data_IF_011834915797
#
_entry.id   IF_011834915797
#
_cell.length_a   1.000
_cell.length_b   1.000
_cell.length_c   1.000
_cell.angle_alpha   90.00
_cell.angle_beta   90.00
_cell.angle_gamma   90.00
#
_symmetry.space_group_name_H-M   'P 1'
#
loop_
_entity.id
_entity.type
_entity.pdbx_description
1 polymer ?
#
# COMPACT_ATOMS: atom_id res chain seq x y z
N UNK A 1 6.02 -2.62 4.29
CA UNK A 1 5.91 -2.57 2.46
C UNK A 1 7.56 -2.06 1.68
N UNK A 2 7.93 -0.55 2.46
CA UNK A 2 8.83 -0.11 1.87
C UNK A 2 10.39 -0.77 2.38
N UNK A 3 10.56 -1.59 3.70
CA UNK A 3 11.46 -1.94 4.08
C UNK A 3 11.63 -3.05 4.15
N UNK A 4 10.64 -3.87 3.11
CA UNK A 4 11.27 -4.69 2.61
C UNK A 4 11.33 -5.29 1.26
N UNK A 5 10.40 -4.04 0.23
CA UNK A 5 11.62 -3.69 -0.99
C UNK A 5 12.90 -3.57 -1.02
N UNK A 6 13.53 -2.28 -0.10
CA UNK A 6 14.94 -2.04 0.24
C UNK A 6 15.45 -3.30 0.91
N UNK A 7 15.30 -4.38 1.52
CA UNK A 7 15.51 -5.88 1.79
C UNK A 7 15.78 -6.53 0.82
N UNK A 8 15.01 -6.54 -0.32
CA UNK A 8 14.55 -7.27 -1.96
C UNK A 8 15.81 -6.41 -2.78
N UNK A 9 16.88 -5.19 -1.97
CA UNK A 9 17.93 -5.01 -2.58
C UNK A 9 17.04 -4.30 -3.55
N UNK A 10 15.94 -3.09 -3.87
CA UNK A 10 15.09 -2.19 -4.16
C UNK A 10 15.81 -1.01 -4.03
N UNK A 11 15.98 0.10 -4.93
CA UNK A 11 16.32 1.22 -4.49
C UNK A 11 15.76 2.21 -4.93
N UNK A 12 14.96 2.38 -6.29
CA UNK A 12 14.27 3.30 -6.96
C UNK A 12 13.17 3.26 -6.68
N UNK A 13 12.59 3.59 -6.00
CA UNK A 13 11.17 2.95 -5.06
C UNK A 13 10.35 3.56 -5.30
N UNK A 14 9.00 3.77 -6.43
CA UNK A 14 7.54 4.51 -6.45
C UNK A 14 6.89 4.75 -5.91
N UNK A 15 5.62 5.16 -5.79
CA UNK A 15 4.56 5.26 -5.06
C UNK A 15 3.29 5.52 -5.93
N UNK A 16 2.42 4.83 -5.98
CA UNK A 16 0.85 5.28 -6.70
C UNK A 16 -0.35 5.34 -5.40
N UNK A 17 -0.20 6.31 -4.99
CA UNK A 17 -0.87 6.46 -4.09
C UNK A 17 -2.95 6.31 -4.53
N UNK A 18 -3.44 6.54 -3.45
CA UNK A 18 -5.07 6.51 -3.37
C UNK A 18 -5.09 8.46 -3.58
N UNK A 19 -6.48 8.82 -3.83
CA UNK A 19 -6.91 10.53 -3.57
C UNK A 19 -6.22 11.03 -2.83
N UNK A 20 -5.25 12.04 -2.70
CA UNK A 20 -4.28 12.69 -1.70
C UNK A 20 -5.13 13.45 -0.47
N UNK A 21 -6.81 13.80 -1.40
CA UNK A 21 -7.64 14.42 0.02
C UNK A 21 -7.73 13.36 0.79
N UNK A 22 -7.78 12.44 1.04
CA UNK A 22 -8.28 11.09 1.97
C UNK A 22 -6.72 10.99 2.84
N UNK A 23 -7.39 10.75 3.89
CA UNK A 23 -6.25 10.51 5.02
C UNK A 23 -5.50 9.36 4.93
N UNK A 24 -5.94 8.42 4.32
CA UNK A 24 -5.36 6.73 4.49
C UNK A 24 -4.96 6.96 3.32
N UNK A 25 -4.57 7.69 2.16
CA UNK A 25 -3.80 7.76 0.95
C UNK A 25 -2.74 8.90 0.99
N UNK A 26 -2.93 9.66 2.05
CA UNK A 26 -1.56 11.01 2.39
C UNK A 26 -0.71 10.07 3.27
N UNK A 27 -1.22 9.49 4.65
CA UNK A 27 -0.53 8.64 5.55
C UNK A 27 0.02 7.65 5.18
N UNK A 28 0.18 6.89 3.86
CA UNK A 28 0.37 5.75 3.09
C UNK A 28 1.63 6.48 2.40
N UNK A 29 1.38 7.58 1.95
CA UNK A 29 2.36 8.38 0.88
C UNK A 29 3.23 9.10 1.73
N UNK A 30 3.30 9.62 3.17
CA UNK A 30 3.83 9.87 4.11
C UNK A 30 4.87 8.81 4.51
N UNK A 31 4.49 7.60 4.65
CA UNK A 31 4.97 6.46 5.45
C UNK A 31 5.81 5.74 4.25
N UNK A 32 5.64 5.76 3.17
CA UNK A 32 6.24 5.36 1.99
C UNK A 32 7.85 6.47 2.12
N UNK A 33 7.57 8.12 1.84
CA UNK A 33 8.78 9.15 1.82
C UNK A 33 9.50 9.02 3.41
N UNK A 34 8.59 8.63 4.21
CA UNK A 34 9.98 8.66 5.73
C UNK A 34 10.64 7.52 6.00
N UNK A 35 10.21 6.48 5.32
CA UNK A 35 10.48 5.17 5.32
C UNK A 35 12.24 5.28 3.72
N UNK A 36 12.02 6.15 3.11
CA UNK A 36 12.87 6.10 2.10
C UNK A 36 14.24 6.84 2.50
N UNK A 37 13.41 8.24 3.02
CA UNK A 37 14.41 9.22 3.63
C UNK A 37 15.17 8.89 4.52
N UNK A 38 14.68 7.98 5.22
CA UNK A 38 15.75 7.42 6.78
C UNK A 38 16.58 6.00 6.35
N UNK A 39 16.49 5.76 4.96
CA UNK A 39 17.27 4.72 4.46
C UNK A 39 18.23 5.68 3.67
N UNK A 40 18.14 6.91 4.00
CA UNK A 40 18.89 7.65 3.11
C UNK A 40 19.07 7.99 1.18
N UNK A 41 17.45 7.81 1.24
CA UNK A 41 16.72 8.08 -0.30
C UNK A 41 16.62 9.05 -0.54
N UNK A 42 16.84 9.47 -1.83
CA UNK A 42 15.71 11.38 -2.29
C UNK A 42 14.67 10.74 -2.76
N UNK A 43 13.28 11.10 -2.00
CA UNK A 43 12.53 11.00 -2.49
C UNK A 43 12.15 12.79 -3.31
N UNK A 44 11.17 12.57 -4.44
CA UNK A 44 10.44 13.49 -5.52
C UNK A 44 9.36 13.45 -5.87
N UNK A 45 8.97 14.29 -6.16
CA UNK A 45 7.46 14.57 -6.34
C UNK A 45 7.15 13.06 -7.94
N UNK A 46 8.21 13.81 -8.73
CA UNK A 46 8.13 12.48 -10.27
C UNK A 46 8.37 11.26 -9.68
N UNK A 47 8.34 10.46 -8.32
CA UNK A 47 8.62 9.41 -7.93
C UNK A 47 7.05 9.16 -7.66
N UNK A 48 5.57 9.77 -7.31
CA UNK A 48 4.64 9.31 -7.01
C UNK A 48 3.97 10.00 -8.18
N UNK A 49 2.69 9.02 -8.13
CA UNK A 49 1.73 9.47 -8.98
C UNK A 49 0.21 8.96 -8.45
N UNK A 50 -0.49 9.70 -8.63
CA UNK A 50 -2.08 9.72 -8.10
C UNK A 50 -2.83 8.85 -8.72
N UNK A 51 -3.46 8.11 -8.09
CA UNK A 51 -4.61 7.28 -8.65
C UNK A 51 -6.21 7.43 -7.76
N UNK A 52 -6.91 7.04 -8.11
CA UNK A 52 -8.47 6.74 -7.67
C UNK A 52 -9.31 6.10 -6.79
N UNK A 53 -8.30 4.76 -6.36
CA UNK A 53 -8.73 3.42 -5.80
C UNK A 53 -8.77 2.35 -6.72
N UNK A 54 -9.20 2.78 -8.35
CA UNK A 54 -9.90 2.04 -9.02
C UNK A 54 -8.28 1.80 -10.42
N UNK A 55 -8.32 0.05 -10.50
CA UNK A 55 -7.69 -0.73 -11.69
C UNK A 55 -7.58 0.58 -13.01
N UNK A 56 -8.21 1.20 -13.16
CA UNK A 56 -7.93 1.69 -14.12
C UNK A 56 -7.11 3.15 -14.54
N UNK A 57 -7.42 4.20 -12.77
CA UNK A 57 -6.23 4.81 -12.70
C UNK A 57 -4.74 4.26 -11.75
N UNK A 58 -4.86 3.08 -11.74
CA UNK A 58 -3.49 2.77 -11.21
C UNK A 58 -2.66 2.28 -12.63
N UNK A 59 -3.44 1.83 -13.83
CA UNK A 59 -2.96 1.91 -14.89
C UNK A 59 -2.53 2.84 -15.26
N UNK A 60 -2.97 4.29 -15.62
CA UNK A 60 -2.50 5.50 -15.94
C UNK A 60 -1.62 6.25 -14.84
N UNK A 61 -1.75 6.04 -13.67
CA UNK A 61 -0.56 6.54 -12.79
C UNK A 61 0.75 5.46 -12.98
N UNK A 62 0.55 4.14 -13.11
CA UNK A 62 1.99 3.70 -13.96
C UNK A 62 2.38 3.92 -14.82
N UNK A 63 1.79 4.04 -15.56
CA UNK A 63 2.44 4.72 -17.65
C UNK A 63 2.85 6.23 -16.98
N UNK A 64 2.60 7.00 -16.01
CA UNK A 64 2.94 8.56 -15.85
C UNK A 64 4.16 8.13 -14.98
N UNK A 65 4.51 7.06 -14.00
CA UNK A 65 5.71 7.11 -13.37
C UNK A 65 6.65 6.47 -13.74
N UNK A 66 6.56 5.30 -15.28
CA UNK A 66 7.36 4.73 -15.60
C UNK A 66 8.05 6.26 -16.70
N UNK A 67 7.25 7.23 -17.26
CA UNK A 67 7.36 8.11 -17.92
C UNK A 67 8.73 9.26 -17.17
N UNK A 68 8.14 9.49 -16.03
CA UNK A 68 9.06 10.19 -15.15
C UNK A 68 9.79 9.61 -14.29
N UNK A 69 9.53 8.45 -14.04
CA UNK A 69 10.84 7.51 -13.22
C UNK A 69 11.21 6.44 -14.25
N UNK A 70 11.92 6.55 -14.66
CA UNK A 70 12.17 5.19 -15.71
C UNK A 70 13.16 4.46 -15.33
N UNK A 71 13.78 5.16 -13.96
CA UNK A 71 14.82 4.11 -14.01
C UNK A 71 13.89 3.03 -12.32
N UNK A 72 12.65 3.07 -12.26
CA UNK A 72 12.14 3.00 -11.20
C UNK A 72 11.98 0.98 -10.99
N UNK A 73 12.70 0.31 -9.79
CA UNK A 73 13.10 -0.50 -9.93
C UNK A 73 12.20 -1.67 -8.84
N UNK A 74 11.05 -0.79 -8.20
CA UNK A 74 10.07 -1.46 -6.95
C UNK A 74 9.07 -0.23 -7.35
N UNK A 75 7.37 -0.52 -6.87
CA UNK A 75 6.71 -0.02 -6.34
C UNK A 75 5.72 -0.12 -5.09
N UNK A 76 5.43 0.54 -4.24
CA UNK A 76 4.14 0.86 -3.49
C UNK A 76 2.97 0.74 -4.15
N UNK A 77 1.78 0.37 -4.33
CA UNK A 77 0.50 1.27 -5.38
C UNK A 77 -0.39 0.68 -4.05
N UNK A 78 -1.22 1.62 -4.01
CA UNK A 78 -2.08 2.01 -2.36
C UNK A 78 -2.93 1.17 -2.04
N UNK A 79 -3.43 0.50 -2.81
CA UNK A 79 -4.31 -0.83 -3.00
C UNK A 79 -3.93 -2.08 -3.88
N UNK A 80 -4.79 -3.04 -3.77
CA UNK A 80 -4.38 -3.78 -4.50
C UNK A 80 -5.24 -4.01 -5.82
N UNK A 81 -6.34 -3.35 -6.04
CA UNK A 81 -6.88 -3.36 -7.74
C UNK A 81 -6.38 -2.00 -8.28
N UNK A 82 -5.60 -1.10 -7.73
CA UNK A 82 -4.49 -0.33 -8.67
C UNK A 82 -3.23 -1.62 -8.83
N UNK A 83 -2.96 -2.11 -7.89
CA UNK A 83 -1.68 -2.88 -8.21
C UNK A 83 -1.97 -3.98 -9.16
N UNK A 84 -3.19 -4.67 -9.39
CA UNK A 84 -3.05 -5.32 -10.17
C UNK A 84 -3.33 -5.35 -11.77
N UNK A 85 -3.74 -3.61 -12.09
CA UNK A 85 -3.59 -2.96 -13.26
C UNK A 85 -1.91 -2.50 -13.72
N UNK A 86 -1.26 -2.43 -12.21
CA UNK A 86 0.11 -2.10 -12.88
C UNK A 86 0.94 -3.88 -13.24
N UNK A 87 0.51 -4.73 -12.48
CA UNK A 87 1.40 -6.11 -12.71
C UNK A 87 0.33 -6.06 -14.75
N UNK A 88 -0.58 -6.08 -14.78
CA UNK A 88 -0.92 -6.27 -16.16
C UNK A 88 -0.62 -5.14 -17.38
N UNK A 89 0.06 -3.80 -16.83
CA UNK A 89 0.50 -3.26 -17.58
C UNK A 89 2.30 -3.59 -17.68
N UNK A 90 2.68 -3.81 -16.84
CA UNK A 90 4.03 -4.63 -16.62
C UNK A 90 4.09 -5.44 -17.46
N UNK A 91 3.01 -6.94 -17.43
CA UNK A 91 2.86 -7.62 -18.38
C UNK A 91 3.16 -7.48 -20.07
N UNK A 92 2.33 -6.40 -20.58
CA UNK A 92 2.12 -5.67 -21.32
C UNK A 92 3.37 -5.09 -22.17
N UNK A 93 4.13 -4.62 -21.66
CA UNK A 93 5.06 -4.03 -21.38
C UNK A 93 6.76 -4.63 -21.91
N UNK A 94 6.85 -5.78 -21.32
CA UNK A 94 7.54 -7.17 -21.03
C UNK A 94 8.35 -6.50 -20.10
N UNK A 95 8.31 -6.26 -19.15
CA UNK A 95 8.67 -5.68 -17.78
C UNK A 95 8.73 -7.22 -16.72
N UNK A 96 9.37 -7.19 -16.42
CA UNK A 96 9.61 -9.17 -15.96
C UNK A 96 8.95 -8.55 -14.03
N UNK A 97 8.61 -8.90 -13.47
CA UNK A 97 8.03 -8.96 -12.09
C UNK A 97 8.24 -10.19 -11.55
N UNK A 98 9.00 -10.87 -10.58
CA UNK A 98 9.46 -9.38 -9.58
C UNK A 98 10.68 -8.67 -10.18
N UNK A 99 11.57 -9.33 -11.22
CA UNK A 99 13.31 -9.47 -11.76
C UNK A 99 13.39 -8.02 -11.79
N UNK A 100 12.56 -7.30 -12.76
CA UNK A 100 12.87 -5.55 -13.28
C UNK A 100 12.45 -5.04 -12.44
N UNK A 101 11.05 -5.57 -12.23
CA UNK A 101 9.97 -4.08 -11.06
C UNK A 101 9.31 -5.36 -9.82
N UNK A 102 9.67 -4.82 -8.79
CA UNK A 102 9.31 -5.38 -7.29
C UNK A 102 7.71 -4.70 -7.37
N UNK A 103 6.51 -5.71 -7.34
CA UNK A 103 5.37 -4.35 -6.94
C UNK A 103 4.65 -5.21 -5.43
N UNK A 104 4.43 -4.35 -4.64
CA UNK A 104 3.66 -4.50 -3.58
C UNK A 104 2.05 -3.44 -3.36
N UNK A 105 1.18 -3.91 -3.27
CA UNK A 105 0.00 -3.35 -3.08
C UNK A 105 -0.48 -3.57 -1.45
N UNK A 106 -1.57 -3.41 -1.33
CA UNK A 106 -2.23 -3.04 0.05
C UNK A 106 -3.43 -3.55 0.03
N UNK A 107 -4.18 -3.75 1.38
CA UNK A 107 -5.67 -4.62 1.51
C UNK A 107 -5.41 -5.90 1.61
N UNK A 108 -4.73 -6.80 0.61
CA UNK A 108 -4.75 -8.16 1.04
C UNK A 108 -6.18 -8.75 0.65
N UNK A 109 -6.93 -8.25 -1.04
CA UNK A 109 -7.85 -8.88 -1.01
C UNK A 109 -7.88 -9.89 -1.55
N UNK A 110 -8.67 -11.41 -1.32
CA UNK A 110 -8.89 -12.65 -1.85
C UNK A 110 -8.19 -12.78 -3.11
N UNK A 111 -8.75 -11.96 -4.56
CA UNK A 111 -8.04 -12.32 -5.54
C UNK A 111 -6.31 -11.82 -5.62
N UNK A 112 -5.62 -11.32 -4.66
CA UNK A 112 -4.38 -10.90 -4.84
C UNK A 112 -3.58 -12.42 -5.00
N UNK A 113 -4.08 -13.27 -4.61
CA UNK A 113 -3.28 -14.36 -4.18
C UNK A 113 -3.31 -15.21 -5.22
N UNK A 114 -4.62 -14.93 -6.70
CA UNK A 114 -4.58 -15.18 -7.73
C UNK A 114 -3.82 -14.26 -9.28
N UNK A 115 -3.28 -13.22 -8.72
CA UNK A 115 -2.82 -12.40 -9.79
C UNK A 115 -1.06 -12.95 -10.30
N UNK A 116 -0.96 -12.48 -11.10
CA UNK A 116 0.22 -13.47 -12.13
C UNK A 116 0.95 -12.10 -12.57
N UNK A 117 2.49 -12.38 -11.60
CA UNK A 117 2.57 -12.94 -10.33
C UNK A 117 1.83 -12.80 -9.82
N UNK A 118 1.62 -13.70 -8.39
CA UNK A 118 0.64 -13.33 -6.95
C UNK A 118 1.15 -12.16 -5.94
N UNK A 119 0.64 -11.44 -5.93
CA UNK A 119 0.73 -10.21 -5.03
C UNK A 119 1.14 -10.24 -3.51
N UNK A 120 2.85 -9.82 -3.43
CA UNK A 120 3.16 -9.32 -1.93
C UNK A 120 1.99 -8.03 -1.77
N UNK A 121 1.37 -7.95 -0.49
CA UNK A 121 0.44 -7.22 -0.43
C UNK A 121 0.87 -6.81 1.53
N UNK A 122 -0.10 -5.89 2.14
CA UNK A 122 -0.52 -5.42 3.34
C UNK A 122 -1.49 -6.07 3.68
N UNK A 123 -1.75 -7.18 4.69
CA UNK A 123 -3.01 -7.19 5.11
C UNK A 123 -2.86 -6.61 6.75
N UNK A 124 -4.52 -5.95 6.49
CA UNK A 124 -5.25 -5.38 7.70
C UNK A 124 -6.05 -6.90 8.44
N UNK A 125 -6.17 -6.56 9.60
CA UNK A 125 -7.43 -7.23 9.83
C UNK A 125 -8.32 -6.92 10.46
N UNK A 126 -9.50 -6.29 9.50
CA UNK A 126 -10.27 -5.72 9.49
C UNK A 126 -11.61 -5.93 10.36
N UNK A 127 -11.35 -7.79 10.45
CA UNK A 127 -12.20 -8.60 11.81
C UNK A 127 -12.09 -7.51 13.16
N UNK A 128 -10.71 -7.92 13.50
CA UNK A 128 -10.29 -7.17 14.72
C UNK A 128 -10.36 -5.86 14.97
N UNK A 129 -10.49 -4.58 13.99
CA UNK A 129 -10.77 -3.69 13.62
C UNK A 129 -12.13 -3.16 13.83
N UNK A 130 -12.86 -3.94 13.20
CA UNK A 130 -14.59 -3.60 13.49
C UNK A 130 -14.99 -4.26 14.98
N UNK A 131 -14.36 -5.09 15.43
CA UNK A 131 -14.51 -5.54 16.89
C UNK A 131 -14.12 -4.91 17.78
N UNK A 132 -13.15 -3.98 17.44
CA UNK A 132 -12.33 -3.13 18.88
C UNK A 132 -13.69 -1.53 18.49
N UNK A 133 -13.72 -1.43 17.10
CA UNK A 133 -14.77 -0.15 17.28
C UNK A 133 -15.97 -0.18 17.51
N UNK A 134 -16.87 -1.48 17.50
CA UNK A 134 -17.79 -1.71 17.94
C UNK A 134 -17.84 -1.78 19.52
N UNK A 135 -16.74 -2.36 20.01
CA UNK A 135 -15.95 -2.57 21.57
C UNK A 135 -16.42 -1.59 22.19
N UNK A 136 -15.88 -0.24 21.71
CA UNK A 136 -15.01 1.00 22.02
C UNK A 136 -16.63 2.19 21.89
N UNK A 137 -17.59 1.58 21.06
CA UNK A 137 -18.59 2.45 21.07
C UNK A 137 -19.69 2.13 22.10
N UNK A 138 -19.81 0.67 22.42
CA UNK A 138 -20.53 0.21 23.07
C UNK A 138 -20.13 0.67 25.01
N UNK A 139 -18.93 0.75 25.44
CA UNK A 139 -18.16 1.24 26.05
C UNK A 139 -18.40 2.42 26.60
N UNK A 140 -18.09 3.53 25.87
CA UNK A 140 -18.52 4.93 25.81
C UNK A 140 -20.45 5.32 25.73
N UNK A 141 -21.08 4.68 25.23
CA UNK A 141 -22.60 4.71 25.60
C UNK A 141 -22.50 4.34 26.74
N UNK A 142 -22.57 2.88 27.60
CA UNK A 142 -22.30 2.72 28.90
C UNK A 142 -21.99 3.70 30.00
N UNK A 143 -20.90 4.43 29.80
CA UNK A 143 -19.91 5.05 30.40
C UNK A 143 -21.56 6.55 30.16
N UNK A 144 -21.86 6.19 29.29
CA UNK A 144 -22.86 8.10 29.51
C UNK A 144 -23.56 7.59 29.96
N UNK A 145 -24.46 6.85 30.11
CA UNK A 145 -25.66 6.27 30.67
C UNK A 145 -25.27 6.14 31.96
N UNK A 146 -24.34 5.95 32.43
CA UNK A 146 -23.68 5.68 34.03
C UNK A 146 -23.28 7.04 34.68
N UNK A 147 -23.52 8.18 33.62
CA UNK A 147 -22.87 9.51 34.06
C UNK A 147 -21.11 9.13 34.54
N UNK A 148 -20.26 8.37 33.98
CA UNK A 148 -19.39 7.94 34.00
C UNK A 148 -18.17 9.04 32.88
N UNK A 149 -17.16 9.12 33.65
CA UNK A 149 -16.22 10.13 31.94
C UNK A 149 -15.92 8.76 31.12
N UNK A 150 -15.60 8.90 30.14
CA UNK A 150 -15.39 8.25 28.91
C UNK A 150 -14.30 8.91 27.86
N UNK A 151 -13.56 8.53 27.71
CA UNK A 151 -12.19 9.42 26.42
C UNK A 151 -12.28 8.00 25.22
N UNK A 152 -12.61 8.73 23.96
CA UNK A 152 -12.21 7.96 22.84
C UNK A 152 -10.71 7.58 23.23
N UNK A 153 -10.75 6.28 22.69
CA UNK A 153 -9.07 6.04 22.50
C UNK A 153 -8.74 5.36 20.86
N UNK A 154 -7.24 6.10 21.00
CA UNK A 154 -6.73 5.13 19.63
C UNK A 154 -6.76 4.35 19.84
N UNK A 155 -7.01 3.61 18.53
CA UNK A 155 -6.45 1.73 19.08
C UNK A 155 -5.75 1.59 17.68
N UNK A 156 -4.15 0.83 18.11
CA UNK A 156 -3.66 1.05 16.28
C UNK A 156 -3.77 -0.64 16.47
N UNK A 157 -3.92 -0.99 15.48
CA UNK A 157 -4.29 -2.87 15.17
C UNK A 157 -2.78 -2.50 13.79
N UNK A 158 -1.44 -3.33 14.84
CA UNK A 158 -1.06 -3.79 13.59
C UNK A 158 -0.52 -4.52 12.12
N UNK A 159 -0.55 -4.02 11.08
CA UNK A 159 -1.21 -4.88 9.79
C UNK A 159 0.41 -5.75 9.50
N UNK A 160 0.08 -6.65 8.42
CA UNK A 160 1.19 -7.75 8.77
C UNK A 160 1.43 -7.54 6.91
N UNK A 161 2.78 -8.07 6.99
CA UNK A 161 2.78 -8.09 4.72
C UNK A 161 3.01 -9.57 4.83
N UNK A 162 2.07 -9.80 3.65
CA UNK A 162 2.03 -11.41 2.98
C UNK A 162 2.77 -10.86 1.84
N UNK A 163 3.93 -12.14 1.49
CA UNK A 163 5.12 -11.71 0.81
C UNK A 163 4.49 -13.32 -0.27
N UNK A 164 4.75 -12.70 -1.71
CA UNK A 164 4.58 -13.51 -2.68
C UNK A 164 5.49 -13.44 -3.64
N UNK A 165 4.96 -13.71 -5.02
CA UNK A 165 6.52 -13.89 -6.28
C UNK A 165 6.37 -12.00 -6.93
N UNK A 166 5.15 -11.35 -6.50
CA UNK A 166 5.45 -9.95 -7.21
C UNK A 166 6.28 -9.13 -6.08
N UNK A 167 7.62 -9.69 -5.29
CA UNK A 167 8.94 -8.80 -4.86
C UNK A 167 9.64 -10.27 -4.50
N UNK A 168 9.46 -11.15 -4.78
CA UNK A 168 10.50 -12.39 -4.46
C UNK A 168 10.20 -13.63 -5.76
N UNK A 169 11.81 -13.84 -6.16
CA UNK A 169 11.15 -15.53 -6.88
C UNK A 169 11.38 -16.67 -6.26
N UNK A 170 10.29 -17.05 -6.71
CA UNK A 170 9.88 -18.23 -5.47
C UNK A 170 10.83 -19.56 -6.41
#
# INVERSE_FOLDING_TARGET
>A
AIQHLLDCGRKNIGHISGPLSWWEADERKRGWHEMLSTAGFITSENRCAEGNWSSSSGEQAFIQLLESFPEMDGVFVANDQMALSVLREAYRRGIRVPEELAVIGFDNIPESAYFHPSLTTIAQDLQLLGEQAVQNIVEMIQARQENRPSTARSIFIQPTLVIRESTVQV
#
